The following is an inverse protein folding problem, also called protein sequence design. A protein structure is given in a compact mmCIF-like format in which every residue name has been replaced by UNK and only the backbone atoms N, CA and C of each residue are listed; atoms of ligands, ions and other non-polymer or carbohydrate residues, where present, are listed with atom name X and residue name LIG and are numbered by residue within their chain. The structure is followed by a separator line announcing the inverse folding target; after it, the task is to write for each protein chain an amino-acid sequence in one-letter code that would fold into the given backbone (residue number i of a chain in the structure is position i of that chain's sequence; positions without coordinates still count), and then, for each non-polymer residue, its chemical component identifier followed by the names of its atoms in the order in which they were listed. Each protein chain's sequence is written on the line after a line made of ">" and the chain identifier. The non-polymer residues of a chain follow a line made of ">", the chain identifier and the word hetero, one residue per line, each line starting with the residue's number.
data_IF_397893865952
#
_entry.id   IF_397893865952
#
_cell.length_a   1.000
_cell.length_b   1.000
_cell.length_c   1.000
_cell.angle_alpha   90.00
_cell.angle_beta   90.00
_cell.angle_gamma   90.00
#
_symmetry.space_group_name_H-M   'P 1'
#
loop_
_entity.id
_entity.type
_entity.pdbx_description
1 polymer ?
#
# COMPACT_ATOMS: atom_id res chain seq x y z
N UNK A 1 -4.74 18.30 -19.70
CA UNK A 1 -5.06 16.54 -19.53
C UNK A 1 -4.51 15.65 -20.48
N UNK A 2 -3.30 14.75 -19.37
CA UNK A 2 -2.33 14.28 -19.95
C UNK A 2 -2.83 12.52 -20.83
N UNK A 3 -3.46 12.17 -21.80
CA UNK A 3 -3.43 11.05 -22.58
C UNK A 3 -2.60 9.97 -21.97
N UNK A 4 -3.53 8.55 -22.17
CA UNK A 4 -2.48 7.80 -20.93
C UNK A 4 -1.08 7.33 -21.77
N UNK A 5 -1.67 7.66 -22.58
CA UNK A 5 -0.45 7.73 -23.90
C UNK A 5 1.13 8.36 -23.66
N UNK A 6 0.72 9.02 -22.54
CA UNK A 6 2.16 10.18 -22.26
C UNK A 6 3.20 10.12 -21.43
N UNK A 7 2.65 8.56 -20.32
CA UNK A 7 3.51 8.27 -19.32
C UNK A 7 5.05 7.51 -19.95
N UNK A 8 6.22 8.31 -19.75
CA UNK A 8 7.33 8.16 -20.30
C UNK A 8 7.71 7.37 -19.39
N UNK A 9 7.92 5.84 -20.09
CA UNK A 9 8.79 4.79 -19.03
C UNK A 9 9.85 4.95 -18.26
N UNK A 10 10.79 5.75 -18.58
CA UNK A 10 12.14 6.26 -17.97
C UNK A 10 11.74 6.53 -17.14
N UNK A 11 10.71 7.74 -16.76
CA UNK A 11 10.24 8.05 -15.21
C UNK A 11 10.34 6.94 -14.51
N UNK A 12 9.42 5.57 -14.59
CA UNK A 12 10.02 4.47 -13.65
C UNK A 12 11.42 4.18 -13.29
N UNK A 13 12.59 4.33 -14.10
CA UNK A 13 13.57 4.03 -13.84
C UNK A 13 14.66 5.14 -12.93
N UNK A 14 13.97 6.36 -13.03
CA UNK A 14 14.47 7.88 -12.43
C UNK A 14 14.07 6.83 -10.81
N UNK A 15 14.61 8.26 -10.07
CA UNK A 15 14.91 7.84 -8.32
C UNK A 15 13.40 7.60 -7.50
N UNK A 16 12.62 8.57 -8.61
CA UNK A 16 11.10 8.34 -7.80
C UNK A 16 10.70 7.00 -8.27
N UNK A 17 10.79 6.44 -9.37
CA UNK A 17 10.17 4.88 -9.73
C UNK A 17 10.90 3.76 -8.58
N UNK A 18 11.77 3.15 -9.20
CA UNK A 18 12.45 1.76 -8.53
C UNK A 18 12.98 1.68 -7.06
N UNK A 19 13.79 2.92 -7.88
CA UNK A 19 14.94 2.99 -6.08
C UNK A 19 13.83 3.11 -5.46
N UNK A 20 12.59 4.61 -4.83
CA UNK A 20 11.87 4.73 -3.79
C UNK A 20 11.11 3.49 -3.90
N UNK A 21 10.93 3.00 -4.79
CA UNK A 21 10.13 1.25 -4.15
C UNK A 21 10.77 0.45 -3.41
N UNK A 22 12.15 0.51 -3.82
CA UNK A 22 12.60 -0.57 -3.24
C UNK A 22 12.97 0.48 -1.78
N UNK A 23 13.43 1.44 -1.70
CA UNK A 23 14.05 2.22 -0.33
C UNK A 23 12.56 2.21 0.86
N UNK A 24 11.53 1.83 0.17
CA UNK A 24 10.32 2.41 1.17
C UNK A 24 9.60 0.99 1.49
N UNK A 25 10.14 -0.44 0.21
CA UNK A 25 9.92 -1.69 0.82
C UNK A 25 10.74 -2.03 1.48
N UNK A 26 12.00 -1.87 1.84
CA UNK A 26 13.17 -2.44 3.06
C UNK A 26 13.10 -1.61 4.47
N UNK A 27 13.18 -0.22 3.94
CA UNK A 27 13.76 0.53 5.26
C UNK A 27 12.13 1.39 5.21
N UNK A 28 10.97 1.22 5.23
CA UNK A 28 9.85 2.50 4.99
C UNK A 28 8.82 1.77 6.12
N UNK A 29 8.38 3.12 7.10
CA UNK A 29 7.44 2.95 7.91
C UNK A 29 6.32 2.11 7.63
N UNK A 30 5.85 1.99 6.14
CA UNK A 30 4.93 1.76 6.17
C UNK A 30 4.87 -0.15 5.75
N UNK A 31 6.56 -0.82 5.71
CA UNK A 31 6.72 -1.95 5.92
C UNK A 31 6.88 -2.28 7.49
N UNK A 32 7.28 -1.52 7.98
CA UNK A 32 7.64 -1.68 9.61
C UNK A 32 6.70 -2.10 10.41
N UNK A 33 5.17 -0.82 9.91
CA UNK A 33 4.05 -1.30 10.70
C UNK A 33 2.95 -2.52 9.81
N UNK A 34 3.41 -3.03 8.85
CA UNK A 34 2.94 -3.58 8.23
C UNK A 34 3.43 -5.21 8.67
N UNK A 35 4.58 -5.02 8.49
CA UNK A 35 5.41 -6.69 9.35
C UNK A 35 4.98 -6.70 10.36
N UNK A 36 4.47 -5.61 11.12
CA UNK A 36 4.51 -5.82 12.70
C UNK A 36 2.68 -6.41 12.53
N UNK A 37 1.60 -6.05 11.82
CA UNK A 37 0.12 -6.42 11.74
C UNK A 37 0.65 -8.32 11.15
N UNK A 38 0.87 -8.46 10.36
CA UNK A 38 1.02 -9.71 9.63
C UNK A 38 1.76 -10.11 11.00
N UNK A 39 2.87 -10.48 11.74
CA UNK A 39 3.05 -11.06 12.65
C UNK A 39 2.05 -11.43 13.75
N UNK A 40 1.30 -10.37 14.04
CA UNK A 40 0.05 -10.49 14.95
C UNK A 40 -1.09 -10.90 14.09
N UNK A 41 -1.09 -11.35 12.96
CA UNK A 41 -1.74 -12.13 12.34
C UNK A 41 -3.37 -11.37 12.45
N UNK A 42 -3.02 -10.28 11.81
CA UNK A 42 -3.89 -9.62 11.70
C UNK A 42 -5.02 -8.57 12.30
N UNK A 43 -4.39 -9.26 14.03
CA UNK A 43 -5.38 -8.77 14.87
C UNK A 43 -5.44 -7.67 15.61
N UNK A 44 -4.26 -6.63 15.32
CA UNK A 44 -3.90 -5.42 15.51
C UNK A 44 -4.06 -4.34 14.75
N UNK A 45 -5.21 -3.72 15.22
CA UNK A 45 -5.13 -2.39 14.32
C UNK A 45 -4.22 -1.62 13.52
N UNK A 46 -4.33 -1.10 12.45
CA UNK A 46 -3.33 0.00 11.88
C UNK A 46 -3.09 1.11 12.65
N UNK A 47 -3.48 1.58 13.19
CA UNK A 47 -3.97 3.02 14.04
C UNK A 47 -3.34 2.48 15.29
N UNK A 48 -3.74 1.57 16.28
CA UNK A 48 -3.08 0.64 17.03
C UNK A 48 -0.74 0.82 16.79
N UNK A 49 -0.81 -0.10 16.19
CA UNK A 49 0.47 0.06 15.41
C UNK A 49 1.26 1.07 15.08
N UNK A 50 0.62 2.02 14.25
CA UNK A 50 0.80 3.60 13.71
C UNK A 50 1.19 4.21 15.11
N UNK A 51 0.36 4.19 16.67
CA UNK A 51 0.58 5.19 17.71
C UNK A 51 1.92 4.38 18.41
N UNK A 52 2.21 3.05 18.19
CA UNK A 52 3.21 2.45 18.81
C UNK A 52 4.22 2.77 18.55
N UNK A 53 4.07 2.38 17.16
CA UNK A 53 5.82 2.26 16.66
C UNK A 53 5.92 3.42 15.60
N UNK A 54 5.76 4.50 15.05
CA UNK A 54 5.73 5.81 14.45
C UNK A 54 6.34 6.69 15.14
N UNK A 55 5.67 7.15 16.52
CA UNK A 55 6.27 7.74 17.67
C UNK A 55 5.45 9.20 17.00
N UNK A 56 4.04 9.42 16.61
CA UNK A 56 3.49 10.31 15.78
C UNK A 56 3.60 10.88 14.53
N UNK A 57 4.36 9.92 13.94
CA UNK A 57 4.33 9.87 12.27
C UNK A 57 3.38 8.79 11.86
N UNK A 58 2.56 9.38 10.42
CA UNK A 58 1.54 8.74 9.94
C UNK A 58 1.97 7.82 8.85
N UNK A 59 0.98 6.66 8.78
CA UNK A 59 0.97 5.88 7.76
C UNK A 59 0.03 5.79 7.15
N UNK A 60 0.70 6.32 5.99
CA UNK A 60 0.24 6.82 4.54
C UNK A 60 -0.32 5.20 3.57
N UNK A 61 0.17 3.98 3.40
CA UNK A 61 0.11 3.08 2.76
C UNK A 61 -1.20 2.51 2.94
N UNK A 62 -2.02 2.42 4.02
CA UNK A 62 -2.93 1.70 4.10
C UNK A 62 -3.99 2.71 3.74
N UNK A 63 -4.31 4.18 3.70
CA UNK A 63 -4.62 5.02 3.30
C UNK A 63 -4.83 5.26 1.76
N UNK A 64 -4.00 5.35 0.91
CA UNK A 64 -3.34 5.01 -0.20
C UNK A 64 -4.15 3.61 -0.71
N UNK A 65 -4.13 2.64 -0.62
CA UNK A 65 -4.13 1.30 -0.80
C UNK A 65 -5.51 1.45 -1.03
N UNK A 66 -6.95 1.96 0.29
CA UNK A 66 -8.32 2.05 0.08
C UNK A 66 -8.23 2.62 -1.24
N UNK A 67 -7.83 4.32 -1.12
CA UNK A 67 -7.99 5.48 -2.66
C UNK A 67 -8.02 4.93 -3.65
N UNK A 68 -6.80 4.14 -3.85
CA UNK A 68 -6.58 3.02 -5.27
C UNK A 68 -7.82 2.00 -5.30
N UNK A 69 -8.32 1.06 -4.41
CA UNK A 69 -9.13 0.83 -4.64
C UNK A 69 -10.57 0.91 -4.94
N UNK A 70 -11.03 1.89 -3.95
CA UNK A 70 -12.11 2.68 -4.35
C UNK A 70 -12.16 3.43 -5.98
N UNK A 71 -11.00 4.06 -6.46
CA UNK A 71 -10.65 4.95 -7.59
C UNK A 71 -10.62 3.25 -8.74
N UNK A 72 -10.14 2.14 -8.57
CA UNK A 72 -10.68 0.75 -9.09
C UNK A 72 -11.91 0.86 -9.16
N UNK A 73 -12.27 0.55 -8.56
CA UNK A 73 -13.82 0.18 -8.38
C UNK A 73 -14.98 1.26 -9.22
N UNK A 74 -14.63 2.58 -8.73
CA UNK A 74 -15.15 3.51 -9.56
C UNK A 74 -15.09 3.44 -11.57
N UNK A 75 -13.91 2.64 -11.80
CA UNK A 75 -13.85 2.16 -12.95
C UNK A 75 -14.00 0.72 -13.36
N UNK A 76 -14.45 0.13 -12.59
CA UNK A 76 -15.07 -1.23 -13.07
C UNK A 76 -13.78 -2.19 -13.11
N UNK A 77 -12.43 -1.86 -12.59
CA UNK A 77 -10.81 -2.46 -13.06
C UNK A 77 -10.39 -3.15 -11.84
N UNK A 78 -11.15 -3.38 -10.40
CA UNK A 78 -10.15 -3.83 -9.52
C UNK A 78 -9.80 -5.17 -10.16
N UNK A 79 -10.44 -5.79 -10.77
CA UNK A 79 -10.11 -7.32 -11.36
C UNK A 79 -8.83 -7.60 -12.22
N UNK A 80 -8.31 -6.16 -12.43
CA UNK A 80 -7.18 -6.59 -13.70
C UNK A 80 -5.97 -5.86 -12.51
N UNK A 81 -6.56 -5.13 -10.84
CA UNK A 81 -5.07 -5.11 -10.13
C UNK A 81 -5.50 -5.87 -8.97
N UNK A 82 -5.01 -7.35 -9.07
CA UNK A 82 -5.19 -8.40 -7.86
C UNK A 82 -4.70 -8.15 -6.69
N UNK A 83 -3.21 -7.49 -6.65
CA UNK A 83 -2.14 -7.11 -5.82
C UNK A 83 -2.84 -5.95 -5.23
N UNK A 84 -3.28 -4.83 -5.76
CA UNK A 84 -3.62 -3.71 -5.06
C UNK A 84 -5.07 -4.11 -4.28
N UNK A 85 -5.90 -4.75 -5.05
CA UNK A 85 -7.27 -5.34 -4.33
C UNK A 85 -7.03 -6.07 -3.05
N UNK A 86 -5.92 -7.19 -2.98
CA UNK A 86 -5.38 -8.39 -2.16
C UNK A 86 -5.19 -7.20 -1.11
N UNK A 87 -4.03 -6.18 -1.33
CA UNK A 87 -3.47 -5.46 -0.08
C UNK A 87 -4.25 -4.71 0.61
N UNK A 88 -5.91 -4.00 -0.31
CA UNK A 88 -6.81 -3.11 0.31
C UNK A 88 -7.40 -4.20 1.49
N UNK A 89 -7.98 -5.23 1.18
CA UNK A 89 -9.05 -6.52 1.65
C UNK A 89 -8.29 -7.03 2.99
N UNK A 90 -6.79 -7.46 3.07
CA UNK A 90 -5.94 -7.73 4.33
C UNK A 90 -6.21 -6.43 4.77
N UNK A 91 -5.70 -5.42 4.18
CA UNK A 91 -5.58 -3.60 5.25
C UNK A 91 -6.92 -3.63 5.96
N UNK A 92 -8.22 -3.90 5.25
CA UNK A 92 -9.44 -4.05 6.03
C UNK A 92 -9.77 -5.14 6.85
N UNK A 93 -9.23 -6.26 6.44
CA UNK A 93 -9.38 -7.57 7.77
C UNK A 93 -10.56 -8.70 7.47
N UNK A 94 -10.64 -8.17 5.55
CA UNK A 94 -11.49 -9.09 4.90
C UNK A 94 -10.69 -10.52 4.47
N UNK A 95 -9.74 -10.13 4.76
CA UNK A 95 -8.25 -11.33 3.88
C UNK A 95 -7.43 -11.40 5.57
N UNK A 96 -7.43 -12.90 5.31
CA UNK A 96 -6.17 -12.68 6.62
C UNK A 96 -4.75 -12.60 5.63
N UNK A 97 -3.48 -11.66 6.55
CA UNK A 97 -2.76 -12.06 6.19
C UNK A 97 -1.32 -13.00 5.50
N UNK A 98 -2.29 -14.06 6.02
CA UNK A 98 -1.16 -15.77 6.15
C UNK A 98 -2.25 -16.13 4.55
N UNK A 99 -1.25 -16.26 4.06
CA UNK A 99 -1.95 -17.30 2.41
C UNK A 99 -0.80 -18.10 2.26
#
# INVERSE_FOLDING_TARGET
>A
MVSPETADKGTMFESCGVADLIASCLGGRNRKVADAFARAGGKRSFEELEAELLSGQKLQGVLTAHEVAEALDAQGRRSEFPLFSMVDRIAKGEEPPES
#
